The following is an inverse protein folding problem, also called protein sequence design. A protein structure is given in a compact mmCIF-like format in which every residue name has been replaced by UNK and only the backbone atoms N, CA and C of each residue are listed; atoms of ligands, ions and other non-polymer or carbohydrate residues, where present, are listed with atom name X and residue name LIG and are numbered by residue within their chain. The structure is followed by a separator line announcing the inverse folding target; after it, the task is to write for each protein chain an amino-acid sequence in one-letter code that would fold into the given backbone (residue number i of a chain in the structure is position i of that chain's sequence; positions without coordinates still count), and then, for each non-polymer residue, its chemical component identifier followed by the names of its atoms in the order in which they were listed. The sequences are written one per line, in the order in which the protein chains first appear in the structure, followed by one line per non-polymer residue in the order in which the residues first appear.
data_IF_078864141604
#
_entry.id   IF_078864141604
#
_cell.length_a   1.000
_cell.length_b   1.000
_cell.length_c   1.000
_cell.angle_alpha   90.00
_cell.angle_beta   90.00
_cell.angle_gamma   90.00
#
_symmetry.space_group_name_H-M   'P 1'
#
loop_
_entity.id
_entity.type
_entity.pdbx_description
1 polymer ?
#
# COMPACT_ATOMS: atom_id res chain seq x y z
N UNK A 1 -8.57 5.17 11.07
CA UNK A 1 -8.69 4.62 12.25
C UNK A 1 -7.81 3.41 12.78
N UNK A 2 -6.81 3.69 14.05
CA UNK A 2 -5.55 3.04 14.38
C UNK A 2 -7.11 1.36 14.87
N UNK A 3 -6.36 0.22 13.94
CA UNK A 3 -6.85 -1.01 14.80
C UNK A 3 -7.52 -1.29 16.11
N UNK A 4 -6.28 -1.02 17.17
CA UNK A 4 -6.67 -0.40 18.28
C UNK A 4 -8.11 -0.17 18.83
N UNK A 5 -8.48 1.21 18.02
CA UNK A 5 -9.49 2.16 18.41
C UNK A 5 -11.02 1.29 18.17
N UNK A 6 -10.54 0.65 17.00
CA UNK A 6 -11.87 0.26 16.16
C UNK A 6 -12.28 -1.07 17.01
N UNK A 7 -11.16 -1.90 17.80
CA UNK A 7 -11.61 -3.12 17.94
C UNK A 7 -12.22 -2.27 19.91
N UNK A 8 -11.15 -1.42 20.59
CA UNK A 8 -11.95 -1.03 21.90
C UNK A 8 -13.62 -0.11 21.52
N UNK A 9 -13.51 0.26 20.65
CA UNK A 9 -15.18 0.74 20.21
C UNK A 9 -16.29 -0.53 19.87
N UNK A 10 -15.82 -1.35 19.40
CA UNK A 10 -16.46 -2.75 19.41
C UNK A 10 -16.54 -3.34 20.15
N UNK A 11 -15.96 -3.02 21.01
CA UNK A 11 -16.03 -4.29 22.44
C UNK A 11 -16.85 -3.54 23.28
N UNK A 12 -16.61 -2.40 23.39
CA UNK A 12 -17.77 -1.67 24.41
C UNK A 12 -18.42 -1.56 23.65
N UNK A 13 -19.38 -1.07 22.68
CA UNK A 13 -20.46 -1.42 22.26
C UNK A 13 -21.15 -2.75 21.87
N UNK A 14 -20.65 -3.75 22.22
CA UNK A 14 -20.72 -4.88 22.19
C UNK A 14 -21.51 -5.73 23.67
N UNK A 15 -20.24 -5.24 24.55
CA UNK A 15 -20.98 -5.37 26.49
C UNK A 15 -21.77 -4.68 26.88
N UNK A 16 -21.93 -3.53 26.02
CA UNK A 16 -22.90 -2.22 26.33
C UNK A 16 -23.91 -2.70 25.67
N UNK A 17 -24.24 -3.18 24.90
CA UNK A 17 -25.73 -3.65 24.52
C UNK A 17 -25.79 -5.42 25.07
N UNK A 18 -24.81 -6.08 25.49
CA UNK A 18 -24.71 -6.76 26.08
C UNK A 18 -25.92 -7.03 27.29
N UNK A 19 -24.92 -5.73 28.09
CA UNK A 19 -25.65 -5.18 29.44
C UNK A 19 -27.68 -5.04 29.25
N UNK A 20 -27.57 -3.71 28.52
CA UNK A 20 -28.84 -3.36 27.91
C UNK A 20 -30.20 -4.72 28.00
N UNK A 21 -29.76 -5.72 26.75
CA UNK A 21 -30.11 -6.51 26.63
C UNK A 21 -30.71 -7.12 27.87
N UNK A 22 -29.61 -7.94 28.75
CA UNK A 22 -29.92 -8.59 30.03
C UNK A 22 -30.53 -7.39 30.66
N UNK A 23 -30.75 -6.01 30.86
CA UNK A 23 -31.72 -5.94 31.73
C UNK A 23 -32.97 -6.25 31.12
N UNK A 24 -33.06 -5.49 30.15
CA UNK A 24 -34.44 -5.56 29.17
C UNK A 24 -34.62 -6.64 28.06
N UNK A 25 -35.20 -7.94 28.47
CA UNK A 25 -34.54 -9.18 27.79
C UNK A 25 -36.10 -8.79 26.76
N UNK A 26 -37.39 -8.34 27.23
CA UNK A 26 -38.83 -7.97 26.44
C UNK A 26 -38.61 -7.27 25.13
N UNK A 27 -38.01 -5.57 25.54
CA UNK A 27 -37.27 -5.47 24.25
C UNK A 27 -36.74 -5.34 23.03
N UNK A 28 -36.40 -6.87 22.76
CA UNK A 28 -35.83 -7.03 21.84
C UNK A 28 -34.67 -6.52 21.09
N UNK A 29 -33.64 -6.47 21.56
CA UNK A 29 -32.65 -5.50 21.59
C UNK A 29 -31.15 -6.41 20.37
N UNK A 30 -31.87 -7.83 19.87
CA UNK A 30 -30.92 -8.66 19.05
C UNK A 30 -30.73 -7.82 17.63
N UNK A 31 -31.68 -7.39 17.04
CA UNK A 31 -31.10 -6.76 15.58
C UNK A 31 -30.30 -5.60 16.08
N UNK A 32 -29.82 -4.99 17.32
CA UNK A 32 -28.97 -3.71 17.28
C UNK A 32 -27.48 -4.67 17.16
N UNK A 33 -27.19 -5.50 17.12
CA UNK A 33 -26.06 -6.78 17.14
C UNK A 33 -25.62 -6.20 15.46
N UNK A 34 -26.10 -5.79 14.41
CA UNK A 34 -26.25 -5.91 12.79
C UNK A 34 -25.20 -4.77 12.63
N UNK A 35 -25.53 -3.42 13.25
CA UNK A 35 -24.61 -2.34 12.97
C UNK A 35 -23.10 -2.61 13.56
N UNK A 36 -22.85 -3.29 14.72
CA UNK A 36 -21.86 -3.73 15.04
C UNK A 36 -20.91 -4.45 14.69
N UNK A 37 -21.62 -5.81 14.42
CA UNK A 37 -21.33 -6.78 13.02
C UNK A 37 -20.98 -6.48 11.71
N UNK A 38 -21.68 -5.23 11.11
CA UNK A 38 -21.26 -4.61 9.68
C UNK A 38 -19.85 -3.50 10.11
N UNK A 39 -19.46 -2.76 11.39
CA UNK A 39 -18.92 -1.90 11.63
C UNK A 39 -17.16 -2.74 12.11
N UNK A 40 -17.40 -3.78 12.66
CA UNK A 40 -16.28 -5.09 12.83
C UNK A 40 -16.23 -5.53 11.31
N UNK A 41 -16.63 -5.89 10.35
CA UNK A 41 -16.22 -6.62 8.99
C UNK A 41 -15.82 -5.47 8.34
N UNK A 42 -16.33 -3.79 8.39
CA UNK A 42 -15.83 -2.75 7.90
C UNK A 42 -14.58 -2.38 8.18
N UNK A 43 -14.06 -2.41 9.35
CA UNK A 43 -12.76 -1.69 10.45
C UNK A 43 -11.56 -2.87 10.25
N UNK A 44 -12.06 -4.06 10.63
CA UNK A 44 -10.86 -4.84 11.14
C UNK A 44 -10.86 -6.06 10.15
N UNK A 45 -11.75 -6.22 8.93
CA UNK A 45 -11.72 -7.39 8.40
C UNK A 45 -12.43 -8.99 8.90
N UNK A 46 -12.45 -9.57 7.48
CA UNK A 46 -13.78 -10.82 7.39
C UNK A 46 -13.30 -11.60 9.01
N UNK A 47 -11.73 -12.22 8.82
CA UNK A 47 -11.58 -12.72 10.39
C UNK A 47 -12.33 -12.23 11.56
N UNK A 48 -12.28 -11.13 11.69
CA UNK A 48 -12.66 -10.09 13.06
C UNK A 48 -14.13 -9.84 12.90
N UNK A 49 -14.88 -9.92 11.50
CA UNK A 49 -16.11 -9.47 11.44
C UNK A 49 -16.91 -11.14 11.84
N UNK A 50 -16.52 -12.08 11.02
CA UNK A 50 -17.47 -13.38 11.44
C UNK A 50 -17.02 -13.49 12.89
N UNK A 51 -15.82 -13.38 13.94
CA UNK A 51 -15.49 -13.59 15.23
C UNK A 51 -16.70 -13.00 15.77
N UNK A 52 -17.18 -11.40 15.70
CA UNK A 52 -18.06 -10.79 15.95
C UNK A 52 -19.35 -11.02 15.42
N UNK A 53 -19.67 -11.58 14.55
CA UNK A 53 -20.94 -12.16 14.13
C UNK A 53 -21.48 -13.45 15.42
N UNK A 54 -20.33 -14.22 15.47
CA UNK A 54 -20.49 -15.09 16.33
C UNK A 54 -20.79 -15.20 17.81
N UNK A 55 -20.07 -13.99 18.25
CA UNK A 55 -20.06 -13.47 19.61
C UNK A 55 -21.64 -12.77 19.95
N UNK A 56 -21.97 -12.62 19.34
CA UNK A 56 -23.07 -11.65 19.10
C UNK A 56 -24.56 -12.59 18.82
N UNK A 57 -24.20 -13.41 17.94
CA UNK A 57 -25.40 -14.41 18.02
C UNK A 57 -25.69 -15.22 19.20
N UNK A 58 -24.27 -15.40 20.45
CA UNK A 58 -24.48 -16.08 21.52
C UNK A 58 -25.25 -15.19 22.59
N UNK A 59 -24.21 -13.62 22.58
CA UNK A 59 -25.03 -12.81 23.65
C UNK A 59 -26.39 -12.72 23.53
N UNK A 60 -26.77 -12.56 22.14
CA UNK A 60 -28.39 -12.32 22.41
C UNK A 60 -29.14 -12.94 22.68
N UNK A 61 -28.87 -14.39 22.57
CA UNK A 61 -29.49 -15.95 23.12
C UNK A 61 -29.58 -15.39 25.17
N UNK A 62 -28.17 -15.24 25.79
CA UNK A 62 -27.98 -15.18 26.86
C UNK A 62 -28.93 -15.04 28.01
N UNK A 63 -30.03 -13.82 27.64
CA UNK A 63 -31.19 -13.01 28.34
C UNK A 63 -32.25 -14.41 28.60
N UNK A 64 -32.35 -15.28 27.64
CA UNK A 64 -33.47 -15.61 27.60
C UNK A 64 -32.89 -17.42 28.00
N UNK A 65 -31.98 -17.41 28.60
CA UNK A 65 -31.61 -18.29 29.08
C UNK A 65 -31.58 -18.22 30.71
N UNK A 66 -32.29 -17.35 31.48
CA UNK A 66 -32.79 -17.10 32.57
C UNK A 66 -33.95 -17.56 32.38
N UNK A 67 -34.81 -17.42 31.38
CA UNK A 67 -36.15 -17.96 31.39
C UNK A 67 -36.18 -19.27 31.42
N UNK A 68 -35.19 -20.30 31.28
CA UNK A 68 -35.25 -21.65 31.07
C UNK A 68 -36.26 -22.82 31.83
N UNK A 69 -36.53 -22.31 33.03
CA UNK A 69 -37.67 -23.22 33.37
C UNK A 69 -38.86 -23.53 32.76
N UNK A 70 -39.15 -23.10 31.43
CA UNK A 70 -40.20 -23.13 30.82
C UNK A 70 -39.72 -23.40 28.94
N UNK A 71 -38.92 -23.54 28.33
CA UNK A 71 -38.49 -23.38 26.96
C UNK A 71 -37.69 -25.20 26.72
N UNK A 72 -38.17 -25.41 25.57
CA UNK A 72 -37.72 -26.98 25.30
C UNK A 72 -36.09 -26.27 24.38
N UNK A 73 -34.95 -27.35 24.64
CA UNK A 73 -33.70 -27.10 24.04
C UNK A 73 -33.73 -26.89 22.60
N UNK A 74 -34.35 -27.68 21.86
CA UNK A 74 -35.14 -27.36 20.68
C UNK A 74 -35.43 -25.73 20.00
N UNK A 75 -36.41 -24.97 20.85
CA UNK A 75 -36.26 -23.37 20.46
C UNK A 75 -35.27 -22.44 20.92
N UNK A 76 -34.28 -22.94 21.90
CA UNK A 76 -33.33 -22.43 22.13
C UNK A 76 -32.51 -22.38 21.44
N UNK A 77 -31.93 -23.71 20.27
CA UNK A 77 -31.35 -23.96 19.45
C UNK A 77 -32.18 -23.27 17.85
N UNK A 78 -32.90 -23.23 18.00
CA UNK A 78 -33.44 -22.77 16.64
C UNK A 78 -33.10 -21.48 16.81
N UNK A 79 -33.51 -20.46 17.57
CA UNK A 79 -33.60 -18.96 18.22
C UNK A 79 -31.55 -18.66 18.12
N UNK A 80 -30.74 -19.97 18.14
CA UNK A 80 -29.43 -19.31 18.10
C UNK A 80 -28.80 -20.05 16.53
N UNK A 81 -29.76 -20.49 15.83
CA UNK A 81 -29.09 -20.93 14.71
C UNK A 81 -29.61 -19.87 13.92
N UNK A 82 -31.15 -19.46 13.71
CA UNK A 82 -31.40 -17.99 13.47
C UNK A 82 -31.19 -17.13 13.37
N UNK A 83 -30.12 -16.30 14.81
CA UNK A 83 -29.25 -15.22 14.75
C UNK A 83 -27.85 -15.52 13.98
N UNK A 84 -27.63 -16.67 14.50
CA UNK A 84 -25.93 -17.27 13.88
C UNK A 84 -26.25 -16.87 12.08
N UNK A 85 -27.11 -17.78 11.49
CA UNK A 85 -27.43 -17.54 10.30
C UNK A 85 -27.38 -16.03 9.54
N UNK A 86 -28.51 -15.51 10.23
CA UNK A 86 -28.60 -13.94 10.26
C UNK A 86 -27.41 -12.94 9.98
N UNK A 87 -26.57 -12.99 10.98
CA UNK A 87 -25.49 -11.98 11.07
C UNK A 87 -24.37 -12.59 10.51
N UNK A 88 -24.05 -14.13 10.35
CA UNK A 88 -23.00 -14.18 9.55
C UNK A 88 -23.64 -14.15 7.84
N UNK A 89 -24.69 -14.22 7.52
CA UNK A 89 -24.95 -13.64 6.05
C UNK A 89 -25.03 -12.02 6.21
N UNK A 90 -25.45 -11.29 6.95
CA UNK A 90 -24.98 -9.82 6.96
C UNK A 90 -23.23 -9.76 7.23
N UNK A 91 -22.41 -10.69 7.88
CA UNK A 91 -21.07 -10.55 7.76
C UNK A 91 -20.32 -10.84 6.15
N UNK A 92 -21.47 -11.70 5.73
CA UNK A 92 -20.99 -12.48 4.33
C UNK A 92 -21.09 -11.00 2.99
N UNK A 93 -22.27 -10.93 3.32
CA UNK A 93 -22.47 -9.27 2.71
C UNK A 93 -21.48 -8.15 2.58
N UNK A 94 -21.87 -7.92 3.68
CA UNK A 94 -20.56 -6.55 4.30
C UNK A 94 -19.25 -6.68 3.68
N UNK A 95 -18.84 -8.00 3.82
CA UNK A 95 -17.20 -8.42 3.44
C UNK A 95 -17.70 -8.59 1.45
N UNK A 96 -18.45 -9.07 1.23
CA UNK A 96 -18.53 -8.78 -0.29
C UNK A 96 -18.32 -7.70 -0.91
N UNK A 97 -19.05 -7.03 0.04
CA UNK A 97 -19.42 -5.55 -0.71
C UNK A 97 -18.05 -4.71 -0.37
N UNK A 98 -17.52 -5.27 0.61
CA UNK A 98 -15.82 -4.36 0.84
C UNK A 98 -14.82 -4.75 -0.31
N UNK A 99 -14.99 -5.82 -0.77
CA UNK A 99 -13.75 -6.51 -1.11
C UNK A 99 -14.50 -6.21 -2.77
N UNK A 100 -15.52 -5.82 -3.47
CA UNK A 100 -16.38 -5.51 -4.81
C UNK A 100 -15.49 -3.68 -4.34
N UNK A 101 -16.32 -2.71 -3.48
CA UNK A 101 -15.28 -1.62 -3.67
C UNK A 101 -13.66 -1.32 -3.60
N UNK A 102 -13.57 -2.61 -2.83
CA UNK A 102 -11.89 -2.51 -2.67
C UNK A 102 -11.35 -2.56 -3.99
N UNK A 103 -11.85 -3.72 -4.86
CA UNK A 103 -11.18 -4.22 -6.21
C UNK A 103 -11.45 -2.74 -7.05
N UNK A 104 -12.97 -2.16 -7.11
CA UNK A 104 -13.32 -1.04 -8.04
C UNK A 104 -12.70 -0.02 -7.69
N UNK A 105 -11.83 0.37 -6.50
CA UNK A 105 -10.68 1.36 -6.32
C UNK A 105 -9.61 0.97 -6.89
N UNK A 106 -9.22 -0.40 -6.67
CA UNK A 106 -8.18 -0.48 -6.80
C UNK A 106 -7.81 -1.23 -8.76
N UNK A 107 -9.07 -1.08 -9.16
CA UNK A 107 -8.92 -1.44 -10.82
C UNK A 107 -8.94 -0.24 -11.18
N UNK A 108 -8.61 1.36 -10.17
CA UNK A 108 -8.41 2.02 -11.16
C UNK A 108 -7.09 2.47 -11.46
N UNK A 109 -6.76 1.76 -12.82
CA UNK A 109 -5.47 2.07 -12.95
C UNK A 109 -4.40 2.93 -12.86
N UNK A 110 -5.08 4.23 -12.83
CA UNK A 110 -4.44 5.42 -12.97
C UNK A 110 -5.06 6.08 -11.54
N UNK A 111 -4.12 6.66 -11.06
CA UNK A 111 -3.44 7.81 -10.03
C UNK A 111 -4.89 9.32 -10.62
N UNK A 112 -6.07 9.29 -9.42
CA UNK A 112 -6.53 10.55 -10.40
C UNK A 112 -6.12 12.01 -10.31
N UNK A 113 -5.08 12.34 -9.60
CA UNK A 113 -4.48 13.73 -9.58
C UNK A 113 -3.29 14.09 -10.49
N UNK A 114 -2.36 12.30 -10.52
CA UNK A 114 -1.34 12.52 -11.31
C UNK A 114 -1.78 11.46 -13.24
N UNK A 115 -2.55 11.05 -13.23
CA UNK A 115 -2.93 10.47 -14.45
C UNK A 115 -1.92 9.11 -14.08
N UNK A 116 -0.61 9.12 -13.68
CA UNK A 116 0.15 7.91 -13.48
C UNK A 116 -0.37 6.64 -12.87
N UNK A 117 0.34 5.26 -13.46
CA UNK A 117 -0.27 4.12 -13.05
C UNK A 117 -0.47 4.00 -11.58
N UNK A 118 -1.39 3.62 -11.12
CA UNK A 118 -1.10 3.55 -9.76
C UNK A 118 -0.41 2.48 -9.29
N UNK A 119 0.04 2.25 -7.70
CA UNK A 119 1.10 0.98 -7.34
C UNK A 119 1.09 -0.20 -7.94
N UNK A 120 -0.75 -0.42 -7.46
CA UNK A 120 -0.77 -1.71 -8.30
C UNK A 120 -0.38 -2.11 -9.56
N UNK A 121 -1.00 -1.53 -10.29
CA UNK A 121 -0.69 -1.44 -11.46
C UNK A 121 0.71 -1.63 -12.02
N UNK A 122 1.21 -0.47 -11.65
CA UNK A 122 2.78 -0.06 -11.71
C UNK A 122 3.31 -1.77 -11.23
N UNK A 123 3.12 -2.27 -10.68
CA UNK A 123 3.50 -3.50 -10.13
C UNK A 123 3.21 -4.59 -11.10
N UNK A 124 2.38 -4.80 -11.13
CA UNK A 124 2.19 -6.00 -12.41
C UNK A 124 2.34 -6.09 -13.57
N UNK A 125 2.39 -4.72 -14.14
CA UNK A 125 3.27 -4.26 -15.69
C UNK A 125 4.80 -4.17 -15.20
N UNK A 126 5.22 -4.47 -13.77
CA UNK A 126 6.70 -4.79 -14.15
C UNK A 126 7.01 -6.01 -13.83
N UNK A 127 5.70 -7.19 -13.42
CA UNK A 127 5.99 -8.73 -13.62
C UNK A 127 6.15 -8.61 -14.63
N UNK A 128 4.81 -8.04 -15.44
CA UNK A 128 4.65 -8.92 -17.20
C UNK A 128 5.66 -8.52 -17.59
N UNK A 129 6.91 -7.40 -17.93
CA UNK A 129 7.49 -6.78 -18.62
C UNK A 129 8.35 -7.26 -18.58
N UNK A 130 9.46 -8.02 -17.25
CA UNK A 130 10.38 -8.81 -16.64
C UNK A 130 10.31 -10.04 -17.49
N UNK A 131 8.87 -10.96 -17.43
CA UNK A 131 8.77 -11.89 -18.09
C UNK A 131 8.97 -11.60 -19.54
N UNK A 132 8.18 -10.73 -20.06
CA UNK A 132 8.47 -10.80 -21.52
C UNK A 132 10.14 -10.32 -22.03
N UNK A 133 10.54 -10.12 -21.07
CA UNK A 133 11.99 -9.52 -21.90
C UNK A 133 12.95 -10.57 -21.47
N UNK A 134 12.77 -11.45 -21.49
CA UNK A 134 13.49 -12.91 -21.31
C UNK A 134 13.99 -13.32 -22.74
N UNK A 135 12.90 -13.91 -23.34
CA UNK A 135 13.00 -14.13 -25.15
C UNK A 135 13.68 -13.09 -25.55
N UNK A 136 13.31 -11.64 -25.26
CA UNK A 136 13.34 -10.46 -26.48
C UNK A 136 15.12 -9.72 -25.62
N UNK A 137 15.91 -10.79 -24.66
CA UNK A 137 16.90 -10.22 -24.02
C UNK A 137 16.59 -8.49 -24.13
N UNK A 138 15.74 -8.22 -23.72
CA UNK A 138 15.44 -6.57 -23.28
C UNK A 138 16.16 -6.51 -22.09
N UNK A 139 17.14 -5.59 -21.73
CA UNK A 139 17.00 -4.54 -20.29
C UNK A 139 16.46 -3.89 -19.93
N UNK A 140 16.50 -3.39 -18.85
CA UNK A 140 15.57 -2.00 -18.03
C UNK A 140 15.94 -1.45 -16.76
N UNK A 141 15.99 -0.08 -17.02
CA UNK A 141 16.31 0.69 -15.95
C UNK A 141 14.87 0.79 -15.14
N UNK A 142 14.90 0.55 -13.77
CA UNK A 142 13.68 0.58 -12.53
C UNK A 142 14.01 2.01 -11.96
N UNK A 143 13.23 2.59 -11.86
CA UNK A 143 13.64 4.24 -10.87
C UNK A 143 12.60 4.05 -9.93
N UNK A 144 13.29 4.88 -8.53
CA UNK A 144 12.37 4.79 -7.87
C UNK A 144 12.86 6.41 -7.57
N UNK A 145 11.69 7.52 -6.77
CA UNK A 145 11.99 8.46 -6.49
C UNK A 145 11.26 9.19 -6.07
N UNK A 146 11.56 10.03 -4.76
CA UNK A 146 10.85 10.64 -3.63
C UNK A 146 11.08 12.37 -3.57
N UNK A 147 9.83 12.85 -3.55
CA UNK A 147 9.81 14.31 -3.11
C UNK A 147 10.82 14.80 -2.07
N UNK A 148 11.65 15.34 -1.81
CA UNK A 148 12.22 15.78 -0.86
C UNK A 148 11.48 16.88 0.18
N UNK A 149 11.24 16.45 1.63
CA UNK A 149 10.76 17.21 1.92
C UNK A 149 9.30 18.03 2.08
N UNK A 150 8.42 17.07 0.99
CA UNK A 150 7.06 17.29 0.48
C UNK A 150 6.31 17.92 1.67
N UNK A 151 6.07 17.03 2.61
CA UNK A 151 5.20 17.59 4.09
C UNK A 151 5.69 18.81 4.36
N UNK A 152 6.64 18.91 4.09
CA UNK A 152 6.58 20.48 4.83
C UNK A 152 5.94 21.56 3.88
N UNK A 153 6.20 21.59 2.78
CA UNK A 153 5.12 22.22 1.46
C UNK A 153 3.70 22.27 1.94
N UNK A 154 3.13 20.89 2.29
CA UNK A 154 1.67 20.53 2.60
C UNK A 154 1.19 21.49 4.00
N UNK A 155 2.44 21.21 4.85
CA UNK A 155 2.36 21.94 5.94
C UNK A 155 2.43 23.80 6.36
N UNK A 156 3.41 24.26 5.39
CA UNK A 156 3.06 26.10 5.11
C UNK A 156 2.49 26.23 4.20
N UNK A 157 1.87 25.51 3.17
CA UNK A 157 1.07 26.35 1.96
C UNK A 157 0.00 25.72 1.62
N UNK A 158 -0.43 24.42 2.59
CA UNK A 158 -1.53 23.73 2.49
C UNK A 158 -1.33 22.42 1.37
N UNK A 159 -3.03 21.73 1.00
CA UNK A 159 -2.62 20.94 0.57
C UNK A 159 -2.75 20.69 -0.85
N UNK A 160 -3.58 22.23 -1.06
CA UNK A 160 -3.63 22.32 -2.45
C UNK A 160 -2.17 23.00 -3.39
N UNK A 161 -0.81 23.56 -2.96
CA UNK A 161 0.61 23.45 -3.11
C UNK A 161 0.85 22.19 -2.82
N UNK A 162 0.84 21.59 -2.34
CA UNK A 162 1.27 19.84 -2.33
C UNK A 162 0.27 19.36 -3.85
N UNK A 163 -0.53 19.38 -4.29
CA UNK A 163 -1.40 18.80 -5.38
C UNK A 163 -0.86 19.63 -6.73
N UNK A 164 -0.41 20.64 -6.54
CA UNK A 164 0.26 21.44 -7.72
C UNK A 164 1.77 20.88 -7.96
N UNK A 165 2.27 21.03 -7.17
CA UNK A 165 4.03 20.20 -7.12
C UNK A 165 3.12 18.58 -7.82
N UNK A 166 3.06 18.10 -7.29
CA UNK A 166 2.41 16.27 -8.13
C UNK A 166 2.33 16.80 -9.37
N UNK A 167 1.32 17.30 -9.70
CA UNK A 167 0.83 17.72 -10.85
C UNK A 167 1.72 18.03 -11.82
N UNK A 168 2.77 19.06 -11.84
CA UNK A 168 3.79 19.43 -12.03
C UNK A 168 4.80 18.57 -12.62
N UNK A 169 5.23 17.94 -11.59
CA UNK A 169 6.16 16.75 -11.49
C UNK A 169 5.62 15.58 -12.25
N UNK A 170 4.40 15.20 -12.36
CA UNK A 170 3.60 13.71 -12.96
C UNK A 170 3.73 14.78 -14.79
N UNK A 171 3.28 16.06 -14.94
CA UNK A 171 3.52 16.51 -16.45
C UNK A 171 4.78 16.59 -17.07
N UNK A 172 5.60 17.09 -16.00
CA UNK A 172 7.17 16.95 -16.47
C UNK A 172 7.68 15.42 -16.27
N UNK A 173 7.19 14.43 -16.14
CA UNK A 173 7.52 12.83 -15.99
C UNK A 173 7.35 12.44 -17.22
N UNK A 174 5.70 12.52 -18.07
CA UNK A 174 5.46 12.19 -18.85
C UNK A 174 6.00 13.21 -20.35
N UNK A 175 6.44 13.91 -20.10
CA UNK A 175 7.27 14.86 -21.14
C UNK A 175 9.07 14.40 -21.05
N UNK A 176 9.34 13.99 -20.12
CA UNK A 176 10.84 13.39 -19.96
C UNK A 176 10.71 11.93 -20.61
N UNK A 177 9.61 11.14 -20.73
CA UNK A 177 9.57 9.84 -21.12
C UNK A 177 8.66 9.46 -22.03
N UNK A 178 9.05 8.62 -23.03
CA UNK A 178 8.33 7.78 -24.09
C UNK A 178 6.78 7.27 -23.90
N UNK A 179 5.83 7.04 -24.58
CA UNK A 179 4.56 6.77 -24.89
C UNK A 179 4.48 5.20 -23.84
N UNK A 180 5.52 4.43 -24.54
CA UNK A 180 5.22 2.94 -24.09
C UNK A 180 6.63 2.52 -22.46
N UNK A 181 6.64 3.80 -21.99
CA UNK A 181 7.43 3.93 -20.74
C UNK A 181 6.62 3.59 -19.97
N UNK A 182 6.65 2.79 -18.52
CA UNK A 182 5.51 2.79 -17.70
C UNK A 182 6.47 3.93 -16.31
N UNK A 183 5.18 4.51 -16.17
CA UNK A 183 5.31 5.39 -15.06
C UNK A 183 4.12 5.65 -13.90
N UNK A 184 4.41 5.54 -12.59
CA UNK A 184 3.59 5.41 -11.56
C UNK A 184 3.50 6.06 -10.52
N UNK A 185 2.56 6.09 -9.52
CA UNK A 185 2.63 7.00 -8.46
C UNK A 185 2.43 5.85 -7.50
N UNK A 186 3.69 5.07 -6.73
CA UNK A 186 3.48 4.12 -5.83
C UNK A 186 3.29 4.84 -3.82
N UNK A 187 3.76 5.59 -3.58
CA UNK A 187 3.04 6.31 -2.73
C UNK A 187 2.73 8.03 -2.89
N UNK A 188 2.24 8.57 -1.52
CA UNK A 188 1.99 10.07 -1.56
C UNK A 188 2.89 10.65 -2.33
N UNK A 189 3.91 10.81 -2.11
CA UNK A 189 5.25 11.33 -3.02
C UNK A 189 6.10 10.91 -3.92
N UNK A 190 5.87 9.35 -3.85
CA UNK A 190 6.64 8.18 -4.45
C UNK A 190 6.29 7.95 -5.68
N UNK A 191 7.12 8.03 -6.52
CA UNK A 191 6.75 8.15 -8.08
C UNK A 191 8.18 6.68 -8.47
N UNK A 192 7.66 6.08 -9.52
CA UNK A 192 8.31 5.10 -10.30
C UNK A 192 8.58 4.78 -11.81
N UNK A 193 9.25 4.70 -12.02
CA UNK A 193 9.63 4.58 -13.86
C UNK A 193 10.27 3.43 -14.04
N UNK A 194 9.70 2.57 -15.27
CA UNK A 194 10.22 1.62 -15.95
C UNK A 194 10.60 1.81 -17.44
N UNK A 195 12.00 1.58 -18.08
CA UNK A 195 12.52 2.60 -18.53
C UNK A 195 12.79 1.22 -19.80
N UNK A 196 12.76 0.31 -20.96
CA UNK A 196 13.60 -0.52 -21.81
C UNK A 196 14.98 0.28 -21.95
N UNK A 197 16.34 -0.11 -21.83
CA UNK A 197 16.86 0.32 -22.45
C UNK A 197 17.64 -0.50 -22.94
N UNK A 198 18.69 -0.30 -24.37
CA UNK A 198 19.67 -1.30 -24.87
C UNK A 198 21.11 -1.58 -24.11
N UNK A 199 21.34 -0.64 -23.35
CA UNK A 199 22.78 -0.99 -22.78
C UNK A 199 23.02 -0.53 -21.44
N UNK A 200 23.84 -0.65 -20.33
CA UNK A 200 23.94 -0.46 -19.23
C UNK A 200 24.22 1.13 -19.33
N UNK A 201 25.12 1.68 -19.98
CA UNK A 201 25.80 2.78 -20.56
C UNK A 201 24.69 3.74 -20.63
N UNK A 202 23.60 3.18 -21.56
CA UNK A 202 22.23 4.38 -21.42
C UNK A 202 21.24 4.07 -20.79
N UNK A 203 21.00 3.37 -19.78
CA UNK A 203 20.20 3.20 -18.72
C UNK A 203 20.88 4.11 -17.57
N UNK A 204 22.23 4.19 -17.36
CA UNK A 204 23.34 5.53 -16.56
C UNK A 204 22.83 6.72 -17.16
N UNK A 205 22.69 6.88 -18.28
CA UNK A 205 22.83 8.56 -19.30
C UNK A 205 21.11 8.31 -18.55
N UNK A 206 19.99 7.80 -18.83
CA UNK A 206 18.81 7.76 -18.74
C UNK A 206 18.54 8.42 -17.15
N UNK A 207 18.95 7.57 -16.20
CA UNK A 207 18.60 7.71 -14.88
C UNK A 207 19.20 9.10 -14.88
N UNK A 208 20.81 10.09 -15.32
CA UNK A 208 20.76 10.94 -14.92
C UNK A 208 19.81 12.08 -15.57
N UNK A 209 19.38 11.69 -16.78
CA UNK A 209 19.03 12.95 -17.68
C UNK A 209 17.26 13.18 -17.08
N UNK A 210 16.79 11.93 -16.45
CA UNK A 210 15.39 11.70 -15.99
C UNK A 210 15.80 12.62 -14.87
N UNK A 211 16.62 12.44 -13.40
CA UNK A 211 16.81 13.24 -12.41
C UNK A 211 17.05 14.74 -12.71
N UNK A 212 17.42 15.34 -13.46
CA UNK A 212 18.14 16.19 -13.71
C UNK A 212 16.50 17.01 -14.64
N UNK A 213 16.23 16.68 -15.39
CA UNK A 213 14.83 17.29 -16.06
C UNK A 213 13.79 17.24 -14.89
N UNK A 214 13.67 16.13 -14.10
CA UNK A 214 12.59 16.73 -13.06
C UNK A 214 12.89 17.65 -12.11
N UNK A 215 13.95 17.61 -11.29
CA UNK A 215 14.40 18.38 -10.54
C UNK A 215 14.28 19.65 -10.95
N UNK A 216 14.99 20.22 -12.44
CA UNK A 216 14.63 21.41 -12.93
C UNK A 216 13.17 21.90 -13.14
N UNK A 217 12.09 20.66 -13.04
CA UNK A 217 10.34 21.23 -13.02
C UNK A 217 10.15 21.17 -11.79
N UNK A 218 10.72 20.74 -11.13
CA UNK A 218 10.94 21.01 -9.43
C UNK A 218 10.70 22.27 -9.02
N UNK A 219 11.81 22.76 -9.47
CA UNK A 219 12.45 24.01 -9.54
C UNK A 219 11.57 25.09 -9.75
N UNK A 220 11.16 24.94 -10.88
CA UNK A 220 10.11 25.97 -11.65
C UNK A 220 8.85 25.61 -11.19
N UNK A 221 8.71 25.09 -10.38
CA UNK A 221 7.31 25.27 -9.37
C UNK A 221 6.84 26.25 -8.90
N UNK A 222 5.98 26.80 -7.87
CA UNK A 222 5.41 27.59 -7.17
C UNK A 222 6.19 27.74 -6.08
N UNK A 223 6.86 26.24 -5.85
CA UNK A 223 6.55 25.83 -4.13
C UNK A 223 7.99 25.09 -4.30
N UNK A 224 9.17 25.31 -4.95
CA UNK A 224 10.17 24.89 -5.11
C UNK A 224 10.57 23.67 -4.32
N UNK A 225 11.25 22.40 -4.61
CA UNK A 225 11.56 21.29 -4.02
C UNK A 225 12.16 20.43 -4.93
N UNK A 226 13.26 19.43 -4.35
CA UNK A 226 14.34 18.65 -4.84
C UNK A 226 13.15 17.08 -4.70
N UNK A 227 14.06 15.99 -5.62
CA UNK A 227 13.64 14.75 -5.57
C UNK A 227 15.63 13.85 -5.00
N UNK A 228 15.07 12.82 -4.48
CA UNK A 228 15.59 11.88 -4.45
C UNK A 228 15.41 11.01 -5.01
N UNK A 229 16.99 10.09 -5.96
CA UNK A 229 16.30 9.03 -6.65
C UNK A 229 17.24 7.65 -6.95
N UNK A 230 16.82 6.15 -6.00
CA UNK A 230 17.15 5.27 -6.90
C UNK A 230 17.08 4.47 -8.24
N UNK A 231 17.97 4.12 -8.69
CA UNK A 231 18.38 3.73 -10.26
C UNK A 231 19.12 2.81 -10.41
N UNK A 232 18.04 1.45 -10.71
CA UNK A 232 18.43 0.31 -10.80
C UNK A 232 18.51 -0.58 -11.90
N UNK A 233 19.64 -0.92 -12.47
CA UNK A 233 19.64 -1.47 -13.76
C UNK A 233 19.56 -3.10 -13.88
N UNK A 234 18.75 -3.56 -14.34
CA UNK A 234 18.14 -4.82 -14.43
C UNK A 234 18.64 -5.69 -16.23
N UNK A 235 19.29 -6.27 -15.70
CA UNK A 235 19.74 -7.16 -17.50
C UNK A 235 19.12 -8.66 -17.40
N UNK A 236 18.86 -8.93 -18.69
CA UNK A 236 17.82 -9.92 -18.44
C UNK A 236 18.49 -11.24 -18.32
N UNK A 237 19.59 -11.73 -17.45
CA UNK A 237 19.92 -12.63 -16.88
C UNK A 237 19.45 -12.79 -15.29
N UNK A 238 19.23 -11.24 -14.90
CA UNK A 238 18.80 -11.00 -13.39
C UNK A 238 17.75 -11.90 -12.74
N UNK A 239 17.53 -12.41 -11.53
CA UNK A 239 16.03 -12.88 -11.21
C UNK A 239 15.46 -12.07 -11.09
N UNK A 240 14.55 -12.77 -11.83
CA UNK A 240 12.85 -11.60 -11.91
C UNK A 240 11.88 -11.66 -10.50
N UNK A 241 12.37 -11.57 -9.28
CA UNK A 241 11.78 -11.32 -8.15
C UNK A 241 11.52 -9.91 -7.82
N UNK A 242 10.30 -9.43 -8.47
CA UNK A 242 10.06 -8.40 -8.26
C UNK A 242 9.93 -7.89 -6.95
N UNK A 243 9.68 -8.51 -5.63
CA UNK A 243 9.97 -7.77 -4.36
C UNK A 243 11.38 -7.12 -4.17
N UNK A 244 12.05 -8.07 -4.47
CA UNK A 244 13.90 -8.04 -3.90
C UNK A 244 13.88 -6.61 -5.36
N UNK A 245 13.29 -6.71 -6.46
CA UNK A 245 13.88 -5.67 -7.53
C UNK A 245 13.55 -4.24 -6.44
N UNK A 246 12.22 -4.48 -6.53
CA UNK A 246 11.67 -2.99 -5.61
C UNK A 246 12.60 -2.87 -4.29
N UNK A 247 12.67 -3.47 -3.80
CA UNK A 247 13.73 -3.70 -2.23
C UNK A 247 15.36 -3.03 -2.46
N UNK A 248 15.72 -3.40 -4.06
CA UNK A 248 17.01 -2.95 -4.13
C UNK A 248 16.97 -1.26 -4.25
N UNK A 249 16.23 -1.16 -5.48
CA UNK A 249 15.91 0.45 -6.15
C UNK A 249 15.27 1.35 -4.83
N UNK A 250 14.68 0.63 -4.15
CA UNK A 250 14.43 1.12 -2.50
C UNK A 250 15.77 2.08 -2.11
N UNK A 251 16.76 0.57 -1.64
CA UNK A 251 18.05 1.17 -0.98
C UNK A 251 18.39 2.09 -1.18
N UNK A 252 19.03 2.24 -2.92
CA UNK A 252 19.79 3.16 -3.12
C UNK A 252 18.99 4.45 -3.54
N UNK A 253 17.58 4.56 -3.27
CA UNK A 253 17.27 5.88 -2.68
C UNK A 253 17.11 6.60 -1.42
N UNK A 254 16.60 5.66 -0.45
CA UNK A 254 17.25 5.37 0.46
C UNK A 254 18.73 5.87 0.87
N UNK A 255 20.10 5.86 0.42
CA UNK A 255 21.17 5.92 0.52
C UNK A 255 21.22 7.31 -0.37
N UNK A 256 20.83 7.90 -1.23
CA UNK A 256 20.47 9.24 -1.61
C UNK A 256 19.94 10.29 -0.37
N UNK A 257 18.64 9.72 -0.04
CA UNK A 257 18.20 10.45 1.28
C UNK A 257 18.79 11.00 2.50
N UNK A 258 19.77 9.53 2.49
CA UNK A 258 20.55 9.71 3.56
C UNK A 258 22.13 10.51 3.44
N UNK A 259 22.74 10.88 1.94
CA UNK A 259 23.75 11.23 1.73
C UNK A 259 23.60 12.92 1.71
N UNK A 260 22.17 13.53 1.52
CA UNK A 260 22.00 14.71 1.83
C UNK A 260 21.28 15.39 0.61
N UNK A 261 20.40 14.43 -0.02
CA UNK A 261 19.49 14.58 -0.86
C UNK A 261 19.72 14.79 -2.14
N UNK A 262 18.43 15.20 -3.20
CA UNK A 262 18.92 15.83 -4.18
C UNK A 262 19.47 15.23 -5.36
N UNK A 263 19.83 13.99 -5.41
CA UNK A 263 20.97 13.24 -6.09
C UNK A 263 20.22 11.78 -6.46
N UNK A 264 21.40 11.16 -7.57
CA UNK A 264 20.61 9.97 -7.89
C UNK A 264 21.81 8.53 -7.24
N UNK A 265 21.71 8.04 -7.04
CA UNK A 265 22.36 6.78 -6.97
C UNK A 265 22.08 5.44 -8.01
N UNK A 266 22.65 4.74 -8.78
CA UNK A 266 22.66 4.18 -9.67
C UNK A 266 23.12 2.59 -9.54
N UNK A 267 22.47 1.37 -9.18
CA UNK A 267 22.79 0.20 -9.23
C UNK A 267 23.05 -0.39 -10.17
N UNK A 268 23.01 -1.96 -9.74
CA UNK A 268 22.68 -2.95 -10.75
C UNK A 268 22.56 -3.99 -10.00
N UNK A 269 21.18 -4.72 -10.63
CA UNK A 269 20.76 -5.87 -9.78
C UNK A 269 21.33 -7.05 -10.08
N UNK A 270 21.72 -7.70 -9.09
CA UNK A 270 22.92 -9.05 -9.29
C UNK A 270 22.26 -9.95 -9.54
N UNK A 271 22.83 -10.36 -10.74
CA UNK A 271 22.60 -11.80 -11.31
C UNK A 271 22.91 -13.16 -10.33
N UNK A 272 22.32 -13.91 -10.70
CA UNK A 272 22.90 -15.25 -10.37
C UNK A 272 24.20 -16.00 -10.33
N UNK A 273 24.97 -15.25 -11.44
CA UNK A 273 26.08 -15.76 -11.23
C UNK A 273 26.95 -14.74 -10.07
N UNK A 274 26.21 -13.51 -9.84
CA UNK A 274 26.95 -12.32 -8.43
C UNK A 274 26.52 -13.39 -7.74
N UNK A 275 25.54 -13.51 -6.87
CA UNK A 275 25.17 -14.61 -6.25
C UNK A 275 26.06 -15.62 -5.28
N UNK A 276 27.29 -16.28 -6.38
CA UNK A 276 28.08 -17.09 -5.48
C UNK A 276 29.44 -16.44 -5.35
N UNK A 277 29.89 -14.99 -5.76
CA UNK A 277 30.53 -14.76 -5.71
C UNK A 277 30.88 -13.72 -4.04
N UNK A 278 32.21 -14.20 -3.27
CA UNK A 278 31.84 -13.19 -1.86
C UNK A 278 31.94 -11.72 -2.68
N UNK A 279 31.39 -11.19 -2.00
CA UNK A 279 31.22 -9.60 -2.17
C UNK A 279 33.01 -8.87 -1.59
N UNK A 280 33.79 -8.25 -2.15
CA UNK A 280 34.86 -7.97 -2.01
C UNK A 280 34.64 -6.51 -0.90
N UNK A 281 35.00 -7.28 0.66
CA UNK A 281 34.80 -6.01 1.68
C UNK A 281 35.92 -4.91 1.05
N UNK A 282 35.27 -3.57 1.57
CA UNK A 282 35.12 -2.47 0.95
C UNK A 282 36.14 -2.31 1.95
N UNK A 283 37.63 -1.60 1.55
CA UNK A 283 38.59 -1.37 2.83
C UNK A 283 38.01 -0.11 3.04
N UNK A 284 38.22 -0.52 4.89
CA UNK A 284 38.17 0.35 5.94
C UNK A 284 39.45 1.05 5.69
N UNK A 285 38.89 2.51 5.24
CA UNK A 285 39.64 4.07 5.28
C UNK A 285 39.83 4.40 6.82
N UNK A 286 40.98 4.05 7.42
CA UNK A 286 41.73 4.42 8.54
C UNK A 286 41.17 5.84 8.88
N UNK A 287 40.35 6.42 9.72
CA UNK A 287 40.39 7.34 10.44
C UNK A 287 41.69 8.03 11.24
N UNK A 288 43.03 8.78 10.89
CA UNK A 288 43.97 8.94 11.91
C UNK A 288 44.51 10.09 10.29
N UNK A 289 44.66 10.98 10.90
CA UNK A 289 45.90 12.62 10.42
C UNK A 289 45.27 13.14 9.32
N UNK A 290 44.95 14.36 9.81
CA UNK A 290 45.08 15.83 9.61
C UNK A 290 44.61 16.76 10.31
N UNK A 291 45.56 17.19 11.01
CA UNK A 291 45.80 18.52 11.72
C UNK A 291 44.35 19.46 12.18
#
# INVERSE_FOLDING_TARGET
MPRERAWFAILLSVTALALANAHFPRIGLAPLYIPIVCAACWALGGRAGYLVAIVAAVLAVVPHLAELPGLSPALLGARMAVRAVTYGFVAAIVLSFRRSFDREHHLAARDRMTDALNKETFRERLIHRLDLAVPARQSFLLAILDLDDFKGINNRHGHVAGDEVLRAFAQGARKTIRREDDFGRIGGDEFAFLLPVHSAEEGVYFARLLHKRLSSVLAGTPHPVTCSMGALLISPDTPRDEPSLMHAVDQLMYAVKRAGKNAVEIGRAMTDRDRGTPVPSRPRVPIEACL
#
